data_IF_153029948017
#
_entry.id   IF_153029948017
#
_cell.length_a   1.000
_cell.length_b   1.000
_cell.length_c   1.000
_cell.angle_alpha   90.00
_cell.angle_beta   90.00
_cell.angle_gamma   90.00
#
_symmetry.space_group_name_H-M   'P 1'
#
loop_
_entity.id
_entity.type
_entity.pdbx_description
1 polymer ?
#
# COMPACT_ATOMS: atom_id res chain seq x y z
N UNK A 1 -0.59 -23.96 -4.35
CA UNK A 1 -0.54 -22.76 -3.38
C UNK A 1 -1.09 -21.19 -4.37
N UNK A 2 -0.24 -21.20 -5.12
CA UNK A 2 -0.92 -19.86 -5.47
C UNK A 2 -2.37 -19.60 -6.59
N UNK A 3 -2.62 -21.05 -7.13
CA UNK A 3 -4.13 -20.68 -7.68
C UNK A 3 -5.17 -21.11 -6.35
N UNK A 4 -4.53 -21.75 -5.75
CA UNK A 4 -5.56 -22.21 -4.42
C UNK A 4 -5.73 -20.44 -3.70
N UNK A 5 -4.70 -19.82 -3.48
CA UNK A 5 -4.61 -18.26 -2.95
C UNK A 5 -5.43 -17.66 -3.80
N UNK A 6 -5.56 -17.74 -5.54
CA UNK A 6 -6.71 -16.78 -5.85
C UNK A 6 -7.58 -17.26 -6.01
N UNK A 7 -8.03 -18.63 -5.88
CA UNK A 7 -9.13 -19.60 -5.91
C UNK A 7 -9.83 -18.78 -4.38
N UNK A 8 -8.88 -19.00 -4.09
CA UNK A 8 -9.52 -18.56 -1.71
C UNK A 8 -10.45 -16.97 -2.26
N UNK A 9 -9.21 -15.97 -2.77
CA UNK A 9 -9.54 -14.43 -2.78
C UNK A 9 -10.97 -14.48 -3.92
N UNK A 10 -10.98 -15.19 -4.98
CA UNK A 10 -12.01 -14.67 -5.86
C UNK A 10 -13.32 -15.55 -5.76
N UNK A 11 -13.11 -16.73 -4.16
CA UNK A 11 -14.24 -17.68 -4.09
C UNK A 11 -15.08 -17.29 -2.63
N UNK A 12 -14.60 -16.49 -1.95
CA UNK A 12 -15.10 -15.97 -0.73
C UNK A 12 -15.22 -14.30 -0.95
N UNK A 13 -17.08 -14.58 -1.16
CA UNK A 13 -17.60 -13.09 -1.17
C UNK A 13 -17.36 -11.76 -1.00
N UNK A 14 -16.69 -12.50 1.11
CA UNK A 14 -16.18 -10.70 1.74
C UNK A 14 -14.73 -10.68 1.04
N UNK A 15 -14.14 -11.37 0.67
CA UNK A 15 -13.13 -10.75 -0.36
C UNK A 15 -13.44 -10.19 -1.37
N UNK A 16 -14.10 -10.49 -2.14
CA UNK A 16 -14.70 -10.12 -3.58
C UNK A 16 -15.01 -8.93 -3.59
N UNK A 17 -15.82 -8.64 -2.40
CA UNK A 17 -16.72 -6.96 -2.16
C UNK A 17 -15.63 -6.40 -1.65
N UNK A 18 -14.86 -6.71 -0.58
CA UNK A 18 -13.53 -5.61 -0.48
C UNK A 18 -12.68 -5.85 -1.86
N UNK A 19 -11.95 -6.19 -2.58
CA UNK A 19 -11.71 -5.86 -3.92
C UNK A 19 -12.31 -5.30 -4.46
N UNK A 20 -13.65 -5.34 -4.80
CA UNK A 20 -14.38 -4.53 -5.81
C UNK A 20 -14.49 -2.96 -5.38
N UNK A 21 -14.66 -2.93 -3.91
CA UNK A 21 -14.97 -1.70 -3.16
C UNK A 21 -13.50 -0.96 -3.59
N UNK A 22 -12.49 -1.68 -3.34
CA UNK A 22 -11.21 -1.00 -3.48
C UNK A 22 -10.91 -0.43 -4.86
N UNK A 23 -11.44 -1.79 -5.55
CA UNK A 23 -10.91 -1.23 -7.14
C UNK A 23 -11.57 -0.23 -7.78
N UNK A 24 -12.67 0.06 -7.76
CA UNK A 24 -13.94 1.22 -7.73
C UNK A 24 -12.98 2.63 -7.21
N UNK A 25 -12.61 2.53 -5.52
CA UNK A 25 -11.91 3.71 -5.06
C UNK A 25 -10.47 4.17 -5.90
N UNK A 26 -9.53 3.30 -6.28
CA UNK A 26 -8.05 3.57 -6.99
C UNK A 26 -9.13 4.08 -8.49
N UNK A 27 -10.05 3.59 -9.05
CA UNK A 27 -10.29 4.25 -10.23
C UNK A 27 -10.65 5.35 -10.10
N UNK A 28 -11.55 5.83 -9.08
CA UNK A 28 -12.02 7.07 -8.89
C UNK A 28 -10.65 8.43 -8.78
N UNK A 29 -9.90 7.82 -7.92
CA UNK A 29 -8.63 8.22 -7.47
C UNK A 29 -8.45 8.88 -8.92
N UNK A 30 -7.84 7.81 -9.31
CA UNK A 30 -6.66 7.99 -10.90
C UNK A 30 -7.83 8.82 -11.66
N UNK A 31 -8.72 8.58 -12.33
CA UNK A 31 -9.55 9.56 -13.18
C UNK A 31 -9.78 11.00 -12.29
N UNK A 32 -9.46 11.40 -11.14
CA UNK A 32 -9.70 12.84 -10.77
C UNK A 32 -8.00 13.33 -10.81
N UNK A 33 -6.97 12.23 -10.66
CA UNK A 33 -5.61 13.13 -11.10
C UNK A 33 -5.41 14.39 -11.87
N UNK A 34 -5.73 13.80 -13.11
CA UNK A 34 -5.83 15.60 -14.03
C UNK A 34 -6.41 16.77 -13.62
N UNK A 35 -7.61 16.34 -12.92
CA UNK A 35 -8.20 17.81 -12.64
C UNK A 35 -7.36 18.46 -10.89
N UNK A 36 -6.84 17.39 -10.35
CA UNK A 36 -5.65 17.78 -9.44
C UNK A 36 -4.57 18.62 -9.84
N UNK A 37 -4.38 18.25 -11.10
CA UNK A 37 -3.31 19.33 -11.60
C UNK A 37 -3.70 20.42 -12.45
N UNK A 38 -4.86 20.79 -12.32
CA UNK A 38 -5.23 22.43 -12.65
C UNK A 38 -5.98 22.88 -11.62
N UNK A 39 -5.23 22.72 -10.39
CA UNK A 39 -6.02 22.88 -8.74
C UNK A 39 -6.95 22.75 -8.24
N UNK A 40 -7.25 21.44 -9.08
CA UNK A 40 -8.72 20.77 -7.86
C UNK A 40 -8.16 21.00 -6.59
N UNK A 41 -9.56 20.19 -5.54
CA UNK A 41 -9.18 20.35 -4.25
C UNK A 41 -7.91 18.62 -3.80
N UNK A 42 -7.21 19.21 -3.62
CA UNK A 42 -6.05 17.71 -3.57
C UNK A 42 -6.57 16.83 -2.37
N UNK A 43 -7.54 17.70 -0.96
CA UNK A 43 -7.56 16.86 0.24
C UNK A 43 -8.72 15.88 0.12
N UNK A 44 -9.59 15.89 -1.10
CA UNK A 44 -10.92 15.34 -0.92
C UNK A 44 -10.29 13.82 -1.35
N UNK A 45 -9.40 13.32 -2.46
CA UNK A 45 -9.18 12.23 -2.61
C UNK A 45 -7.96 11.29 -1.94
N UNK A 46 -7.54 11.92 -1.33
CA UNK A 46 -6.71 11.35 -0.08
C UNK A 46 -7.29 9.94 1.13
N UNK A 47 -8.34 10.30 1.06
CA UNK A 47 -9.48 9.73 1.97
C UNK A 47 -9.99 8.16 1.16
N UNK A 48 -10.19 8.61 0.10
CA UNK A 48 -10.80 7.45 -1.24
C UNK A 48 -9.27 6.54 -1.27
N UNK A 49 -8.07 6.81 -1.66
CA UNK A 49 -6.71 6.44 -1.66
C UNK A 49 -6.31 5.76 -0.96
N UNK A 50 -6.42 6.12 0.46
CA UNK A 50 -6.18 5.22 1.76
C UNK A 50 -7.01 4.18 2.12
N UNK A 51 -8.64 4.48 1.86
CA UNK A 51 -9.49 3.66 1.84
C UNK A 51 -9.01 2.41 1.26
N UNK A 52 -8.73 2.51 -0.42
CA UNK A 52 -8.39 1.74 -1.33
C UNK A 52 -7.03 0.75 -0.97
N UNK A 53 -6.11 1.41 -0.45
CA UNK A 53 -4.82 0.57 0.37
C UNK A 53 -5.30 0.14 1.06
N UNK A 54 -5.98 1.07 2.16
CA UNK A 54 -6.19 -0.13 3.28
C UNK A 54 -7.23 -1.32 3.02
N UNK A 55 -7.78 -1.68 1.89
CA UNK A 55 -9.00 -2.58 1.01
C UNK A 55 -7.81 -3.80 0.76
N UNK A 56 -6.74 -3.78 -0.13
CA UNK A 56 -6.16 -4.43 -0.08
C UNK A 56 -5.58 -5.23 1.23
N UNK A 57 -5.01 -4.33 2.32
CA UNK A 57 -4.00 -5.09 3.27
C UNK A 57 -5.90 -5.46 4.11
N UNK A 58 -6.47 -5.59 3.65
CA UNK A 58 -7.93 -6.05 4.50
C UNK A 58 -8.02 -7.26 3.70
N UNK A 59 -8.09 -7.47 2.58
CA UNK A 59 -8.41 -8.85 1.40
C UNK A 59 -7.34 -9.71 1.70
N UNK A 60 -5.84 -9.23 1.71
CA UNK A 60 -5.06 -10.47 1.90
C UNK A 60 -4.54 -10.51 3.55
N UNK A 61 -4.88 -9.65 4.41
CA UNK A 61 -5.64 -9.98 5.70
C UNK A 61 -5.96 -11.29 5.86
N UNK A 62 -7.14 -11.12 5.36
CA UNK A 62 -8.07 -12.53 5.90
C UNK A 62 -7.89 -13.74 5.04
N UNK A 63 -6.95 -13.64 3.76
CA UNK A 63 -6.25 -14.63 3.78
C UNK A 63 -4.82 -15.61 4.27
N UNK A 64 -3.99 -14.09 4.81
CA UNK A 64 -3.15 -15.01 5.78
C UNK A 64 -4.06 -15.39 6.81
N UNK A 65 -5.30 -14.77 7.18
CA UNK A 65 -5.40 -15.36 8.76
C UNK A 65 -6.19 -16.90 8.72
N UNK A 66 -6.76 -16.53 7.39
CA UNK A 66 -7.50 -18.31 7.07
C UNK A 66 -6.74 -19.04 6.81
N UNK A 67 -5.31 -18.77 6.98
CA UNK A 67 -4.52 -19.94 6.15
C UNK A 67 -4.86 -20.64 4.89
N UNK A 68 -5.79 -19.84 3.95
CA UNK A 68 -6.60 -20.38 2.78
C UNK A 68 -7.53 -21.45 3.14
N UNK A 69 -8.25 -21.73 4.61
CA UNK A 69 -9.18 -22.86 4.94
C UNK A 69 -10.12 -22.24 4.90
N UNK A 70 -11.14 -22.61 4.23
CA UNK A 70 -12.66 -22.42 3.77
C UNK A 70 -13.67 -22.49 4.91
N UNK A 71 -13.06 -23.83 5.76
CA UNK A 71 -14.01 -24.74 6.93
C UNK A 71 -13.71 -23.45 8.25
N UNK A 72 -12.11 -22.74 8.22
CA UNK A 72 -12.01 -21.90 9.48
C UNK A 72 -12.15 -20.80 9.13
N UNK A 73 -13.32 -20.07 8.64
CA UNK A 73 -13.11 -18.40 8.37
C UNK A 73 -12.65 -17.64 9.64
N UNK A 74 -12.44 -16.81 9.59
CA UNK A 74 -11.94 -15.94 10.41
C UNK A 74 -13.69 -14.82 10.43
N UNK A 75 -14.20 -14.92 12.20
CA UNK A 75 -14.83 -14.29 12.55
C UNK A 75 -14.95 -12.34 11.85
N UNK A 76 -15.75 -12.01 11.31
CA UNK A 76 -15.98 -10.60 10.58
C UNK A 76 -15.92 -9.65 11.67
N UNK A 77 -16.28 -9.56 12.99
CA UNK A 77 -16.26 -8.97 13.98
C UNK A 77 -15.12 -8.74 15.08
N UNK A 78 -14.53 -9.72 14.87
CA UNK A 78 -12.27 -10.14 15.53
C UNK A 78 -12.05 -8.93 14.33
N UNK A 79 -12.44 -9.89 12.87
CA UNK A 79 -11.04 -8.98 12.19
C UNK A 79 -11.60 -7.53 11.94
N UNK A 80 -12.82 -7.27 12.17
CA UNK A 80 -12.56 -5.39 12.15
C UNK A 80 -11.99 -5.37 13.36
N UNK A 81 -12.45 -5.80 14.80
CA UNK A 81 -11.62 -5.54 15.82
C UNK A 81 -10.09 -5.06 15.58
N UNK A 82 -9.70 -6.41 14.98
CA UNK A 82 -8.17 -5.51 14.82
C UNK A 82 -7.84 -5.22 13.49
N UNK A 83 -8.44 -5.17 12.52
CA UNK A 83 -7.98 -4.29 11.94
C UNK A 83 -8.53 -3.00 11.98
N UNK A 84 -9.25 -2.42 12.65
CA UNK A 84 -9.18 -0.99 13.41
C UNK A 84 -8.10 -0.47 14.60
N UNK A 85 -7.29 -1.58 15.21
CA UNK A 85 -6.33 -1.17 15.99
C UNK A 85 -5.05 -1.05 14.92
N UNK A 86 -4.90 -2.10 14.22
CA UNK A 86 -3.81 -2.33 12.72
C UNK A 86 -4.11 -0.81 12.58
N UNK A 87 -5.16 -0.23 11.87
CA UNK A 87 -5.76 1.40 11.37
C UNK A 87 -4.60 2.24 12.50
N UNK A 88 -5.36 2.07 13.66
CA UNK A 88 -4.32 3.30 14.57
C UNK A 88 -3.06 2.91 14.80
N UNK A 89 -2.62 1.96 14.72
CA UNK A 89 -1.21 1.38 14.54
C UNK A 89 -0.80 2.32 13.59
N UNK A 90 -1.12 2.03 12.82
CA UNK A 90 -0.48 2.50 11.25
C UNK A 90 -0.31 3.78 11.51
N UNK A 91 -1.94 4.72 12.02
CA UNK A 91 -1.32 5.61 11.67
C UNK A 91 -0.88 6.57 12.79
N UNK A 92 -0.58 5.86 14.03
CA UNK A 92 0.80 6.46 14.72
C UNK A 92 2.03 6.32 14.18
N UNK A 93 2.18 4.51 13.35
CA UNK A 93 3.52 4.35 12.54
C UNK A 93 3.56 5.86 11.71
N UNK A 94 2.59 5.65 11.05
CA UNK A 94 2.97 6.92 9.88
C UNK A 94 3.13 8.55 10.72
N UNK A 95 2.81 9.04 11.82
CA UNK A 95 3.26 10.64 12.55
C UNK A 95 3.84 10.24 13.59
N UNK A 96 5.01 9.04 13.77
CA UNK A 96 5.77 8.90 14.24
C UNK A 96 7.21 9.38 12.98
N UNK A 97 7.25 8.34 11.88
CA UNK A 97 7.86 8.65 10.85
C UNK A 97 7.47 10.17 10.51
N UNK A 98 6.91 10.57 10.43
CA UNK A 98 6.63 11.96 10.05
C UNK A 98 7.19 12.67 10.98
N UNK A 99 7.03 12.58 12.53
CA UNK A 99 8.43 13.32 13.40
C UNK A 99 9.65 13.45 13.50
N UNK A 100 10.14 11.81 13.13
CA UNK A 100 11.26 12.01 12.60
C UNK A 100 11.98 12.59 11.58
N UNK A 101 11.25 12.52 10.58
CA UNK A 101 11.60 13.11 9.01
C UNK A 101 11.71 14.56 9.26
N UNK A 102 10.53 15.13 10.14
CA UNK A 102 10.44 16.72 10.22
C UNK A 102 11.91 17.63 10.18
N UNK A 103 12.30 16.80 11.43
CA UNK A 103 13.53 18.17 11.74
C UNK A 103 14.70 18.13 10.72
N UNK A 104 14.92 16.89 9.07
CA UNK A 104 15.32 16.67 8.38
C UNK A 104 14.73 18.08 7.01
N UNK A 105 14.14 18.21 7.19
CA UNK A 105 12.87 19.40 6.69
C UNK A 105 13.54 20.85 6.86
N UNK A 106 14.33 20.94 5.88
CA UNK A 106 15.78 22.39 6.45
C UNK A 106 14.62 23.88 5.93
N UNK A 107 15.03 24.71 6.91
CA UNK A 107 14.60 25.98 6.89
C UNK A 107 14.31 26.56 4.86
N UNK A 108 14.68 26.37 4.29
CA UNK A 108 14.82 26.25 2.94
C UNK A 108 13.33 25.83 2.26
N UNK A 109 13.34 24.81 2.79
CA UNK A 109 12.44 23.28 2.08
C UNK A 109 11.10 23.63 2.97
N UNK A 110 11.06 24.72 3.92
CA UNK A 110 9.99 24.62 4.83
C UNK A 110 9.64 26.02 3.77
N UNK A 111 9.89 26.79 3.66
CA UNK A 111 10.02 28.04 2.96
C UNK A 111 9.20 27.95 1.52
N UNK A 112 10.33 26.89 1.12
CA UNK A 112 9.47 26.47 -0.58
C UNK A 112 8.04 25.91 -0.61
N UNK A 113 7.85 25.45 0.83
CA UNK A 113 6.35 24.91 0.99
C UNK A 113 5.37 25.97 0.96
N UNK A 114 5.56 26.74 2.02
CA UNK A 114 4.79 27.75 2.29
C UNK A 114 4.58 28.85 1.43
N UNK A 115 5.33 28.73 0.14
CA UNK A 115 5.63 29.71 -1.14
C UNK A 115 4.18 28.81 -1.96
N UNK A 116 4.64 27.70 -2.34
CA UNK A 116 3.82 26.60 -3.24
C UNK A 116 2.35 26.47 -2.27
N UNK A 117 2.15 26.53 -0.89
CA UNK A 117 0.89 26.70 -0.71
C UNK A 117 -0.03 27.87 -0.48
N UNK A 118 0.61 28.91 -1.00
CA UNK A 118 -0.01 30.40 -1.13
C UNK A 118 0.02 30.25 -2.96
N UNK A 119 0.52 29.66 -3.76
CA UNK A 119 0.00 29.46 -5.20
C UNK A 119 0.35 28.41 -5.60
N UNK A 120 -0.45 27.01 -5.53
CA UNK A 120 -0.62 25.56 -6.32
C UNK A 120 -0.45 25.58 -7.39
N UNK A 121 -0.56 26.46 -8.39
CA UNK A 121 -1.22 26.86 -9.75
C UNK A 121 0.01 26.75 -10.49
N UNK A 122 1.56 26.45 -9.52
CA UNK A 122 3.05 26.92 -10.04
C UNK A 122 3.60 25.85 -10.21
N UNK A 123 4.84 25.30 -10.87
CA UNK A 123 5.32 23.56 -11.03
C UNK A 123 5.73 23.82 -9.24
N UNK A 124 5.23 22.66 -8.65
CA UNK A 124 6.16 22.75 -7.83
C UNK A 124 7.34 22.55 -7.43
N UNK A 125 8.45 23.22 -6.51
CA UNK A 125 9.80 23.32 -6.35
C UNK A 125 10.55 21.65 -6.47
N UNK A 126 11.69 21.75 -7.50
CA UNK A 126 12.42 20.37 -7.42
C UNK A 126 12.74 20.03 -6.14
N UNK A 127 13.00 20.17 -5.08
CA UNK A 127 13.21 19.95 -3.98
C UNK A 127 12.08 19.33 -3.08
N UNK A 128 10.49 19.93 -3.18
CA UNK A 128 9.69 19.28 -2.95
C UNK A 128 8.87 18.17 -3.75
N UNK A 129 9.52 18.10 -4.70
CA UNK A 129 9.27 17.21 -5.67
C UNK A 129 9.98 15.91 -5.58
N UNK A 130 11.01 16.07 -5.05
CA UNK A 130 12.46 14.63 -4.27
C UNK A 130 11.95 14.40 -3.10
N UNK A 131 10.83 15.39 -2.27
CA UNK A 131 10.95 15.06 -0.98
C UNK A 131 9.56 14.39 -0.99
N UNK A 132 8.83 14.72 -1.91
CA UNK A 132 6.94 14.32 -2.37
C UNK A 132 7.03 12.61 -3.12
N UNK A 133 7.93 11.79 -3.30
CA UNK A 133 8.85 10.91 -3.99
C UNK A 133 9.62 10.32 -3.01
N UNK A 134 10.46 10.62 -2.77
CA UNK A 134 11.09 9.93 -1.23
C UNK A 134 10.47 9.25 -0.29
N UNK A 135 9.92 10.56 0.19
CA UNK A 135 8.80 9.66 1.60
C UNK A 135 8.09 9.15 1.52
N UNK A 136 7.27 8.88 0.31
CA UNK A 136 6.07 7.91 -0.07
C UNK A 136 6.72 6.78 -0.14
N UNK A 137 7.77 6.61 -0.99
CA UNK A 137 8.83 5.54 -1.32
C UNK A 137 8.91 4.74 -0.19
N UNK A 138 9.55 5.09 0.91
CA UNK A 138 10.07 5.21 1.92
C UNK A 138 9.16 4.23 3.17
N UNK A 139 8.15 5.43 2.97
CA UNK A 139 6.67 4.91 3.70
C UNK A 139 6.09 3.48 3.43
N UNK A 140 6.11 3.55 2.05
CA UNK A 140 6.23 2.03 1.59
C UNK A 140 6.10 1.09 1.84
N UNK A 141 7.80 1.11 1.67
CA UNK A 141 9.14 0.15 2.16
C UNK A 141 8.60 -0.48 3.44
N UNK A 142 8.36 0.59 4.67
CA UNK A 142 8.21 0.25 5.80
C UNK A 142 6.94 -0.45 6.05
N UNK A 143 5.65 -0.15 5.21
CA UNK A 143 4.65 -0.66 5.35
C UNK A 143 4.51 -2.00 4.70
N UNK A 144 4.78 -2.24 3.82
CA UNK A 144 4.86 -3.11 3.27
C UNK A 144 5.74 -4.58 3.60
N UNK A 145 7.05 -4.30 4.98
CA UNK A 145 7.67 -4.82 5.72
C UNK A 145 6.86 -5.53 6.96
N UNK A 146 5.89 -4.38 7.37
CA UNK A 146 5.56 -4.59 8.65
C UNK A 146 4.23 -5.04 9.00
N UNK A 147 3.04 -4.47 7.82
CA UNK A 147 1.81 -4.69 7.81
C UNK A 147 1.50 -6.25 7.73
N UNK A 148 2.25 -7.06 6.79
CA UNK A 148 1.80 -8.55 6.41
C UNK A 148 2.26 -9.40 7.86
N UNK A 149 3.13 -9.39 8.55
CA UNK A 149 3.67 -9.83 9.62
C UNK A 149 2.46 -9.51 10.92
N UNK A 150 1.98 -7.93 11.05
CA UNK A 150 1.16 -7.75 12.14
C UNK A 150 -0.24 -8.61 11.54
N UNK A 151 -0.87 -8.76 10.30
CA UNK A 151 -1.92 -9.44 10.22
C UNK A 151 -1.99 -10.92 10.55
N UNK A 152 -0.63 -11.29 10.41
CA UNK A 152 -0.39 -12.70 10.33
C UNK A 152 -0.62 -12.99 11.89
N UNK A 153 -0.82 -12.60 12.50
CA UNK A 153 -0.86 -12.79 14.18
C UNK A 153 -2.34 -11.88 14.46
N UNK A 154 -3.36 -12.60 15.37
CA UNK A 154 -4.67 -12.48 15.75
C UNK A 154 -4.36 -10.73 17.07
N UNK A 155 -3.08 -10.80 17.39
CA UNK A 155 -2.94 -9.77 18.45
C UNK A 155 -1.75 -9.15 17.71
N UNK A 156 -1.67 -7.66 17.69
CA UNK A 156 -0.95 -6.63 17.18
C UNK A 156 0.52 -6.74 18.29
N UNK A 157 0.67 -6.81 19.59
CA UNK A 157 1.64 -7.32 20.02
C UNK A 157 2.39 -8.65 19.46
N UNK A 158 1.59 -9.77 19.56
CA UNK A 158 2.18 -11.06 19.15
C UNK A 158 3.29 -10.71 17.92
N UNK A 159 2.55 -9.77 16.64
CA UNK A 159 2.81 -9.85 15.43
C UNK A 159 4.20 -8.90 15.39
N UNK A 160 4.46 -7.76 16.23
CA UNK A 160 5.19 -7.04 16.49
C UNK A 160 6.74 -8.25 17.33
N UNK A 161 6.14 -8.83 17.97
CA UNK A 161 7.31 -9.66 18.30
C UNK A 161 7.90 -10.38 17.27
N UNK A 162 7.33 -10.94 16.38
CA UNK A 162 7.23 -11.86 15.44
C UNK A 162 8.24 -11.17 14.27
N UNK A 163 7.93 -10.06 13.89
CA UNK A 163 8.76 -8.90 12.94
C UNK A 163 10.09 -8.92 13.20
N UNK A 164 10.68 -9.00 14.16
CA UNK A 164 12.30 -8.80 14.96
C UNK A 164 12.78 -10.28 13.50
N UNK A 165 12.00 -11.55 13.63
CA UNK A 165 12.47 -12.58 12.95
C UNK A 165 12.55 -12.50 11.73
N UNK A 166 10.89 -12.23 11.53
CA UNK A 166 11.04 -11.90 9.95
C UNK A 166 11.24 -11.02 9.00
N UNK A 167 12.24 -10.17 9.46
CA UNK A 167 12.59 -9.10 8.73
C UNK A 167 14.20 -9.12 8.75
N UNK A 168 14.50 -10.13 9.66
CA UNK A 168 16.25 -10.29 9.69
C UNK A 168 16.55 -11.51 8.72
N UNK A 169 15.42 -12.08 7.96
CA UNK A 169 15.50 -12.77 6.60
C UNK A 169 15.34 -12.42 5.63
N UNK A 170 16.70 -12.34 4.45
CA UNK A 170 16.65 -11.59 3.27
C UNK A 170 15.37 -12.21 2.08
N UNK A 171 15.22 -13.29 2.28
CA UNK A 171 13.98 -13.80 1.75
C UNK A 171 12.43 -12.79 1.79
N UNK A 172 12.47 -12.96 3.04
CA UNK A 172 11.00 -11.88 3.55
C UNK A 172 11.11 -10.57 2.93
N UNK A 173 12.14 -9.75 3.17
CA UNK A 173 12.91 -8.50 2.93
C UNK A 173 12.37 -8.63 1.52
N UNK A 174 13.29 -9.19 0.43
CA UNK A 174 12.69 -9.04 -0.97
C UNK A 174 11.24 -9.23 -1.15
N UNK A 175 10.50 -10.70 -0.26
CA UNK A 175 9.49 -10.89 -0.79
C UNK A 175 8.20 -9.51 -0.99
N UNK A 176 8.90 -9.03 0.65
CA UNK A 176 8.01 -7.83 1.11
C UNK A 176 8.10 -6.51 0.28
N UNK A 177 9.23 -5.86 -0.36
CA UNK A 177 9.28 -4.77 -1.15
C UNK A 177 9.01 -5.42 -2.43
N UNK A 178 9.61 -6.61 -3.09
CA UNK A 178 9.32 -6.33 -4.21
C UNK A 178 7.86 -5.92 -5.00
N UNK A 179 7.21 -6.35 -4.47
CA UNK A 179 5.65 -5.83 -4.87
C UNK A 179 5.19 -3.83 -4.78
N UNK A 180 6.30 -3.79 -3.79
CA UNK A 180 6.13 -2.42 -3.59
C UNK A 180 6.75 -1.42 -4.69
N UNK A 181 7.62 -2.10 -4.85
CA UNK A 181 8.98 -1.41 -6.01
C UNK A 181 8.38 -1.49 -7.17
N UNK A 182 7.89 -2.68 -7.74
CA UNK A 182 6.89 -3.06 -9.10
C UNK A 182 5.61 -1.94 -9.08
N UNK A 183 5.06 -1.68 -8.18
CA UNK A 183 4.17 -0.85 -7.84
C UNK A 183 4.18 0.75 -8.15
N UNK A 184 5.74 1.04 -7.66
CA UNK A 184 6.06 2.33 -7.42
C UNK A 184 6.60 2.59 -8.85
N UNK A 185 7.03 1.86 -9.56
CA UNK A 185 7.78 2.51 -10.50
C UNK A 185 6.58 3.24 -11.77
N UNK A 186 5.65 1.97 -12.24
CA UNK A 186 4.31 2.95 -12.66
C UNK A 186 3.67 4.54 -12.20
N UNK A 187 3.43 4.23 -11.06
CA UNK A 187 3.54 5.80 -9.75
C UNK A 187 4.67 6.84 -10.38
N UNK A 188 5.78 6.55 -10.21
CA UNK A 188 6.58 7.24 -10.46
C UNK A 188 6.91 8.03 -12.03
N UNK A 189 6.60 6.89 -13.14
CA UNK A 189 6.44 7.18 -14.66
C UNK A 189 5.06 8.14 -14.87
N UNK A 190 4.03 7.70 -14.15
CA UNK A 190 2.77 8.80 -14.48
C UNK A 190 2.95 9.85 -13.77
N UNK A 191 3.77 10.67 -12.55
CA UNK A 191 4.55 11.50 -11.79
C UNK A 191 5.06 12.14 -13.09
N UNK A 192 5.89 11.76 -13.57
CA UNK A 192 7.04 12.24 -14.34
C UNK A 192 6.16 13.22 -15.64
N UNK A 193 4.85 12.02 -16.40
CA UNK A 193 4.28 12.13 -17.55
C UNK A 193 3.50 13.59 -17.20
N UNK A 194 2.81 13.54 -15.86
CA UNK A 194 1.50 14.78 -15.18
C UNK A 194 2.36 15.92 -15.16
N UNK A 195 3.30 16.09 -15.97
CA UNK A 195 3.85 17.76 -15.38
C UNK A 195 3.01 18.25 -17.38
N UNK A 196 2.66 17.35 -18.24
CA UNK A 196 2.97 17.59 -19.51
C UNK A 196 1.05 16.98 -19.73
N UNK A 197 0.69 18.44 -19.95
CA UNK A 197 -0.83 17.70 -20.57
C UNK A 197 -0.84 17.17 -21.93
N UNK A 198 -0.05 17.65 -23.02
CA UNK A 198 0.04 17.04 -24.07
C UNK A 198 0.79 15.36 -23.97
N UNK A 199 1.60 15.15 -22.67
CA UNK A 199 2.30 14.00 -23.10
C UNK A 199 1.14 12.96 -21.85
N UNK A 200 -0.20 13.82 -21.09
CA UNK A 200 -0.99 12.76 -20.45
C UNK A 200 -1.70 12.26 -21.19
N UNK A 201 -2.62 13.46 -22.42
CA UNK A 201 -3.26 13.08 -23.46
C UNK A 201 -2.99 12.09 -24.65
N UNK A 202 -1.65 12.40 -24.76
CA UNK A 202 -1.12 11.31 -25.92
C UNK A 202 -1.49 9.87 -25.74
N UNK A 203 -1.48 9.40 -27.25
CA UNK A 203 -1.74 7.68 -27.25
C UNK A 203 -1.01 7.39 -26.56
N UNK A 204 0.39 7.59 -26.26
CA UNK A 204 1.26 7.01 -25.49
C UNK A 204 1.17 7.23 -23.96
N UNK A 205 0.95 8.23 -23.45
CA UNK A 205 0.53 8.65 -21.99
C UNK A 205 -1.00 7.96 -21.53
N UNK A 206 -1.81 7.67 -22.71
CA UNK A 206 -3.30 7.15 -22.15
C UNK A 206 -2.26 5.35 -22.15
N UNK A 207 -1.81 4.69 -22.63
CA UNK A 207 -1.11 3.40 -22.54
C UNK A 207 -0.54 3.24 -21.29
N UNK A 208 0.16 4.44 -20.86
CA UNK A 208 1.18 4.32 -19.68
C UNK A 208 0.09 4.16 -18.99
N UNK A 209 -0.80 4.94 -18.52
CA UNK A 209 -2.08 5.37 -17.72
C UNK A 209 -3.11 4.07 -17.30
N UNK A 210 -3.30 3.48 -18.31
CA UNK A 210 -3.83 1.99 -18.30
C UNK A 210 -3.36 1.08 -17.95
N UNK A 211 -1.55 0.69 -18.00
CA UNK A 211 -0.55 -0.18 -17.22
C UNK A 211 -0.63 0.13 -15.94
N UNK A 212 -0.65 1.54 -15.69
CA UNK A 212 -0.07 2.03 -14.41
C UNK A 212 -1.61 1.37 -13.46
N UNK A 213 -3.07 2.32 -13.84
CA UNK A 213 -4.24 1.47 -13.88
C UNK A 213 -4.27 -0.27 -13.36
N UNK A 214 -3.71 -0.80 -14.16
CA UNK A 214 -3.93 -2.44 -14.37
C UNK A 214 -2.52 -2.46 -13.14
N UNK A 215 -1.86 -2.46 -13.21
CA UNK A 215 -0.77 -2.86 -12.10
C UNK A 215 -1.08 -2.14 -10.50
N UNK A 216 -1.89 -1.01 -10.92
CA UNK A 216 -2.04 -0.55 -9.32
C UNK A 216 -3.84 -1.22 -8.93
N UNK A 217 -4.43 -2.37 -9.76
CA UNK A 217 -5.50 -2.84 -9.40
C UNK A 217 -5.43 -4.67 -9.32
N UNK A 218 -4.06 -4.13 -9.81
CA UNK A 218 -3.81 -6.11 -9.50
C UNK A 218 -2.44 -6.70 -9.11
N UNK A 219 -1.47 -6.00 -9.29
CA UNK A 219 -0.26 -6.29 -8.45
C UNK A 219 -0.38 -6.72 -6.81
N UNK A 220 -0.36 -5.68 -6.23
CA UNK A 220 -0.55 -5.78 -4.51
C UNK A 220 -1.48 -7.38 -4.14
N UNK A 221 -2.11 -8.04 -5.06
CA UNK A 221 -2.87 -9.22 -5.12
C UNK A 221 -2.10 -10.06 -5.70
N UNK A 222 -1.47 -10.30 -6.78
CA UNK A 222 -0.59 -11.12 -7.62
C UNK A 222 0.65 -11.34 -6.43
N UNK A 223 1.43 -10.10 -6.30
CA UNK A 223 3.00 -10.15 -5.87
C UNK A 223 2.82 -10.07 -3.94
N UNK A 224 1.84 -9.78 -3.34
CA UNK A 224 1.62 -10.24 -1.92
C UNK A 224 2.08 -11.65 -1.82
N UNK A 225 1.48 -12.27 -2.81
CA UNK A 225 1.75 -13.61 -2.68
C UNK A 225 2.97 -14.62 -2.00
N UNK A 226 3.89 -14.59 -2.37
CA UNK A 226 5.23 -14.74 -1.91
C UNK A 226 5.09 -14.23 0.05
N UNK A 227 5.21 -13.34 -0.47
CA UNK A 227 5.62 -12.41 1.13
C UNK A 227 4.25 -13.49 2.41
N UNK A 228 2.50 -13.65 1.75
CA UNK A 228 1.85 -14.64 2.63
C UNK A 228 2.34 -15.97 2.70
N UNK A 229 3.39 -16.34 2.01
CA UNK A 229 3.88 -17.97 1.61
C UNK A 229 4.36 -18.34 2.64
N UNK A 230 5.73 -17.26 2.70
CA UNK A 230 6.61 -17.51 3.84
C UNK A 230 6.10 -16.91 5.06
N UNK A 231 5.34 -15.93 5.45
CA UNK A 231 4.27 -15.72 6.60
C UNK A 231 4.12 -16.85 7.24
N UNK A 232 3.51 -18.07 6.25
CA UNK A 232 2.82 -18.99 6.95
C UNK A 232 3.16 -20.29 7.23
N UNK A 233 4.75 -20.61 6.49
CA UNK A 233 5.79 -21.77 6.27
C UNK A 233 6.58 -21.47 7.68
N UNK A 234 6.25 -20.15 8.20
CA UNK A 234 7.01 -20.12 9.41
C UNK A 234 6.21 -20.95 10.76
N UNK A 235 4.87 -20.98 10.32
CA UNK A 235 3.85 -21.21 11.62
C UNK A 235 3.95 -22.76 12.17
N UNK A 236 4.80 -23.41 11.17
CA UNK A 236 4.48 -24.94 11.13
C UNK A 236 5.64 -25.42 11.89
N UNK A 237 5.33 -25.97 13.08
CA UNK A 237 6.30 -26.32 14.04
C UNK A 237 7.01 -27.48 13.03
N UNK A 238 8.61 -27.33 13.20
CA UNK A 238 8.89 -28.65 12.72
C UNK A 238 8.15 -30.01 13.82
N UNK A 239 7.53 -30.56 12.68
CA UNK A 239 6.94 -32.10 13.88
C UNK A 239 8.34 -32.32 14.75
N UNK A 240 8.13 -32.56 15.80
CA UNK A 240 9.25 -33.50 16.61
C UNK A 240 9.71 -34.65 15.95
N UNK A 241 10.51 -35.06 15.27
CA UNK A 241 11.23 -36.16 14.22
C UNK A 241 11.04 -37.46 15.93
N UNK A 242 10.31 -38.14 15.38
CA UNK A 242 10.06 -39.53 16.15
C UNK A 242 11.41 -39.97 16.94
#
# INVERSE_FOLDING_TARGET
>A
MFKEYLRYLLGKGQVRAILAIRSVLLILVLAAVPSMQAGGAVALLFVPLVLALLGTYVANGYVIRSGMDPKKPVALPQFLVFFLLLVVFVLVLFLLLNFLITPFIGPETKAAFEKYAKDPSKPMPEELTRLYLITPFLMGLVFYLIVPVLFAKLNILQGLKALLSSIKRSDYVVAAWTPYVIMFVPTLVMFLISGSEEMVTSFFGQIVILFVLFFSLTSDIFLQYPTFYLIKTEEKPEEPNE
#
